data_IF_149569936747
#
_entry.id   IF_149569936747
#
_cell.length_a   1.000
_cell.length_b   1.000
_cell.length_c   1.000
_cell.angle_alpha   90.00
_cell.angle_beta   90.00
_cell.angle_gamma   90.00
#
_symmetry.space_group_name_H-M   'P 1'
#
loop_
_entity.id
_entity.type
_entity.pdbx_description
1 polymer ?
#
# COMPACT_ATOMS: atom_id res chain seq x y z
N UNK A 1 -10.93 2.64 -27.24
CA UNK A 1 -11.57 3.14 -25.57
C UNK A 1 -11.17 2.41 -24.76
N UNK A 2 -11.06 2.94 -23.80
CA UNK A 2 -10.29 2.26 -22.35
C UNK A 2 -11.80 2.14 -21.34
N UNK A 3 -12.81 1.64 -21.70
CA UNK A 3 -14.37 1.78 -21.84
C UNK A 3 -14.63 1.71 -19.98
N UNK A 4 -13.88 1.47 -19.14
CA UNK A 4 -13.99 1.65 -18.08
C UNK A 4 -12.83 2.78 -17.39
N UNK A 5 -13.30 3.42 -16.43
CA UNK A 5 -12.62 4.44 -15.73
C UNK A 5 -11.78 3.46 -14.78
N UNK A 6 -11.33 2.10 -14.26
CA UNK A 6 -10.55 1.21 -13.77
C UNK A 6 -9.73 2.55 -12.51
N UNK A 7 -10.00 3.26 -11.44
CA UNK A 7 -9.70 4.00 -11.24
C UNK A 7 -8.67 2.88 -10.01
N UNK A 8 -7.65 2.81 -10.24
CA UNK A 8 -6.37 2.46 -9.27
C UNK A 8 -6.22 2.43 -8.02
N UNK A 9 -6.14 1.66 -6.87
CA UNK A 9 -5.54 2.42 -5.24
C UNK A 9 -4.70 3.46 -5.27
N UNK A 10 -5.11 4.35 -4.58
CA UNK A 10 -3.59 6.01 -5.07
C UNK A 10 -2.74 5.33 -3.17
N UNK A 11 -3.37 5.08 -2.30
CA UNK A 11 -2.83 4.22 -1.62
C UNK A 11 -2.27 3.20 -1.19
N UNK A 12 -1.15 2.74 -0.96
CA UNK A 12 -0.59 1.03 -0.25
C UNK A 12 -1.19 0.83 -0.07
N UNK A 13 -2.23 1.20 1.26
CA UNK A 13 -3.12 0.61 1.84
C UNK A 13 -4.54 0.12 1.50
N UNK A 14 -4.85 0.84 0.93
CA UNK A 14 -6.19 0.58 -0.14
C UNK A 14 -5.49 -0.70 -1.14
N UNK A 15 -4.63 -0.63 -1.61
CA UNK A 15 -4.27 -1.63 -2.76
C UNK A 15 -4.28 -2.73 -2.24
N UNK A 16 -3.28 -2.77 -0.85
CA UNK A 16 -3.15 -4.31 -0.26
C UNK A 16 -4.71 -4.61 0.09
N UNK A 17 -5.32 -4.02 0.43
CA UNK A 17 -6.64 -4.61 1.14
C UNK A 17 -7.47 -4.58 0.20
N UNK A 18 -7.75 -4.34 -1.46
CA UNK A 18 -8.05 -4.61 -2.23
C UNK A 18 -7.36 -6.35 -2.99
N UNK A 19 -6.33 -6.29 -2.44
CA UNK A 19 -5.08 -7.33 -3.15
C UNK A 19 -5.77 -8.43 -1.99
N UNK A 20 -5.79 -8.14 -1.10
CA UNK A 20 -6.34 -9.53 0.32
C UNK A 20 -7.64 -9.96 -0.24
N UNK A 21 -8.63 -9.50 -0.44
CA UNK A 21 -10.16 -9.32 -0.60
C UNK A 21 -10.23 -10.16 -2.39
N UNK A 22 -9.28 -9.91 -2.84
CA UNK A 22 -9.88 -10.43 -4.53
C UNK A 22 -9.19 -12.10 -4.47
N UNK A 23 -10.30 -12.66 -4.66
CA UNK A 23 -10.51 -14.51 -4.39
C UNK A 23 -9.74 -14.72 -5.39
N UNK A 24 -9.60 -14.30 -6.87
CA UNK A 24 -8.86 -14.79 -7.94
C UNK A 24 -7.37 -15.02 -7.47
N UNK A 25 -6.44 -13.96 -7.06
CA UNK A 25 -5.78 -13.30 -6.70
C UNK A 25 -5.33 -14.71 -5.67
N UNK A 26 -5.62 -15.20 -4.71
CA UNK A 26 -5.58 -15.99 -3.35
C UNK A 26 -6.11 -17.20 -3.35
N UNK A 27 -6.81 -17.65 -4.71
CA UNK A 27 -6.72 -18.97 -5.21
C UNK A 27 -5.40 -19.27 -6.29
N UNK A 28 -4.82 -17.92 -6.70
CA UNK A 28 -3.72 -18.26 -7.81
C UNK A 28 -2.23 -18.44 -6.71
N UNK A 29 -2.23 -17.10 -5.67
CA UNK A 29 -0.93 -17.40 -4.88
C UNK A 29 -1.35 -17.98 -3.52
N UNK A 30 -2.88 -18.43 -3.51
CA UNK A 30 -2.65 -19.67 -2.00
C UNK A 30 -2.78 -18.58 -0.88
N UNK A 31 -3.94 -18.29 0.20
CA UNK A 31 -3.86 -18.14 1.32
C UNK A 31 -2.83 -17.50 2.36
N UNK A 32 -2.17 -18.64 2.37
CA UNK A 32 -1.00 -17.55 3.60
C UNK A 32 -0.53 -16.99 2.83
N UNK A 33 -0.24 -16.82 1.51
CA UNK A 33 1.64 -16.15 0.85
C UNK A 33 0.80 -14.55 0.63
N UNK A 34 -0.90 -14.82 0.68
CA UNK A 34 -2.00 -13.40 0.35
C UNK A 34 -1.53 -12.53 1.56
N UNK A 35 -2.03 -13.30 2.81
CA UNK A 35 -2.20 -12.73 3.79
C UNK A 35 -0.69 -12.62 4.57
N UNK A 36 0.21 -12.98 4.57
CA UNK A 36 1.34 -13.03 5.02
C UNK A 36 2.16 -11.31 4.08
N UNK A 37 1.88 -11.55 3.01
CA UNK A 37 2.17 -10.26 1.66
C UNK A 37 1.83 -9.06 2.33
N UNK A 38 0.36 -8.90 2.56
CA UNK A 38 -0.44 -8.16 3.25
C UNK A 38 -0.04 -7.63 4.51
N UNK A 39 0.11 -8.31 5.40
CA UNK A 39 0.70 -7.86 6.76
C UNK A 39 2.01 -7.65 6.98
N UNK A 40 3.11 -7.54 5.26
CA UNK A 40 4.34 -6.97 5.50
C UNK A 40 4.10 -6.16 5.08
N UNK A 41 3.17 -5.74 3.92
CA UNK A 41 2.90 -4.45 3.38
C UNK A 41 2.27 -3.31 4.24
N UNK A 42 1.44 -3.52 5.59
CA UNK A 42 1.07 -2.72 6.40
C UNK A 42 2.46 -2.36 7.07
N UNK A 43 2.94 -3.15 7.66
CA UNK A 43 3.77 -3.16 8.75
C UNK A 43 5.34 -2.23 8.18
N UNK A 44 5.68 -2.65 6.65
CA UNK A 44 6.42 -1.56 5.68
C UNK A 44 5.35 0.02 6.20
N UNK A 45 4.28 -0.12 5.92
CA UNK A 45 3.82 1.28 5.73
C UNK A 45 4.10 2.22 6.71
N UNK A 46 3.65 1.08 8.01
CA UNK A 46 3.46 1.85 9.18
C UNK A 46 5.19 2.69 9.91
N UNK A 47 5.64 1.82 9.33
CA UNK A 47 7.51 2.28 9.84
C UNK A 47 7.39 3.07 8.77
N UNK A 48 7.50 3.40 7.52
CA UNK A 48 7.39 4.35 6.86
C UNK A 48 6.68 5.77 7.27
N UNK A 49 5.06 5.54 7.86
CA UNK A 49 5.22 7.24 8.07
C UNK A 49 5.46 7.46 9.92
N UNK A 50 6.88 6.50 10.44
CA UNK A 50 7.13 7.03 11.82
C UNK A 50 8.64 8.12 11.76
N UNK A 51 9.10 8.00 10.18
CA UNK A 51 10.13 8.54 9.90
C UNK A 51 9.98 9.81 8.83
N UNK A 52 10.66 10.93 9.27
CA UNK A 52 10.62 11.81 8.41
C UNK A 52 11.57 11.92 7.49
N UNK A 53 10.59 11.75 6.06
CA UNK A 53 11.73 11.71 5.18
C UNK A 53 12.67 13.16 5.18
N UNK A 54 13.57 12.86 3.97
CA UNK A 54 14.05 14.02 3.86
C UNK A 54 13.86 15.02 2.92
N UNK A 55 13.08 14.64 2.24
CA UNK A 55 11.74 15.60 1.87
C UNK A 55 11.10 16.75 2.42
N UNK A 56 10.27 15.59 3.47
CA UNK A 56 9.40 16.49 4.70
C UNK A 56 10.19 17.47 5.66
N UNK A 57 11.75 17.28 5.75
CA UNK A 57 12.61 17.70 6.61
C UNK A 57 12.69 19.04 5.85
N UNK A 58 13.06 19.12 4.56
CA UNK A 58 13.45 20.61 3.65
C UNK A 58 12.04 21.13 3.24
N UNK A 59 11.04 20.65 3.14
CA UNK A 59 10.05 21.13 2.63
C UNK A 59 9.14 21.25 4.23
N UNK A 60 8.65 20.88 4.50
CA UNK A 60 7.57 21.05 5.94
C UNK A 60 7.67 21.38 7.18
N UNK A 61 9.55 20.78 7.54
CA UNK A 61 9.99 21.44 8.92
C UNK A 61 10.59 23.19 8.66
N UNK A 62 9.50 23.91 8.97
CA UNK A 62 9.99 24.97 9.27
C UNK A 62 11.42 25.17 9.64
N UNK A 63 12.39 25.97 9.29
CA UNK A 63 13.34 26.45 10.04
C UNK A 63 13.39 27.40 11.18
N UNK A 64 13.43 27.12 12.20
CA UNK A 64 13.86 27.80 13.64
C UNK A 64 14.96 27.70 13.70
#
# INVERSE_FOLDING_TARGET
VNTKEIELPRGLIDAVELFEEDTELRNLFGSSFVTTYAAIKRAEFETFMEVISPWEREFLLLNV
#
